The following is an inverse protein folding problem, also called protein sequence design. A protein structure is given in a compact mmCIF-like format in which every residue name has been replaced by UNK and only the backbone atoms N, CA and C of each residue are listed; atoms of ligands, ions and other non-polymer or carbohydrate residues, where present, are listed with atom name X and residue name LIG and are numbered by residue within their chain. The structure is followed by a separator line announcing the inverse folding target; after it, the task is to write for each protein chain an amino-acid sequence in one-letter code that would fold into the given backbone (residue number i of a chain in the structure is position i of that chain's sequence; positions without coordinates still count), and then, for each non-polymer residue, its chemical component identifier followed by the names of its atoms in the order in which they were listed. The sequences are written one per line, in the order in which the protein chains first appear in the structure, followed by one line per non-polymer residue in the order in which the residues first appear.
data_IF_760269294203
#
_entry.id   IF_760269294203
#
_cell.length_a   1.000
_cell.length_b   1.000
_cell.length_c   1.000
_cell.angle_alpha   90.00
_cell.angle_beta   90.00
_cell.angle_gamma   90.00
#
_symmetry.space_group_name_H-M   'P 1'
#
loop_
_entity.id
_entity.type
_entity.pdbx_description
1 polymer ?
#
# COMPACT_ATOMS: atom_id res chain seq x y z
N UNK A 1 16.24 7.16 6.14
CA UNK A 1 15.64 6.74 7.24
C UNK A 1 16.40 6.03 8.40
N UNK A 2 16.33 6.21 9.93
CA UNK A 2 17.57 6.36 11.17
C UNK A 2 17.25 4.65 11.50
N UNK A 3 18.35 4.49 12.15
CA UNK A 3 18.97 3.43 12.83
C UNK A 3 17.36 3.25 14.00
N UNK A 4 17.53 4.27 14.86
CA UNK A 4 15.96 4.05 15.92
C UNK A 4 15.19 4.04 15.18
N UNK A 5 14.45 3.82 14.21
CA UNK A 5 13.38 3.76 13.83
C UNK A 5 12.97 2.14 13.23
N UNK A 6 13.72 1.61 12.69
CA UNK A 6 13.98 0.14 12.58
C UNK A 6 13.78 -0.79 13.99
N UNK A 7 14.39 -0.36 15.21
CA UNK A 7 14.16 -1.40 16.42
C UNK A 7 12.55 -1.30 16.44
N UNK A 8 11.96 -0.30 16.29
CA UNK A 8 10.33 0.25 16.67
C UNK A 8 9.12 -0.86 15.58
N UNK A 9 9.79 -0.79 14.53
CA UNK A 9 8.92 -1.01 13.29
C UNK A 9 8.34 -2.34 13.90
N UNK A 10 9.14 -3.18 14.44
CA UNK A 10 8.89 -4.65 14.76
C UNK A 10 7.22 -4.92 15.81
N UNK A 11 7.00 -3.55 16.87
CA UNK A 11 6.01 -3.26 17.31
C UNK A 11 5.14 -2.84 16.73
N UNK A 12 5.18 -1.78 15.60
CA UNK A 12 4.20 -1.33 14.84
C UNK A 12 2.98 -2.56 14.23
N UNK A 13 1.91 -2.78 14.86
CA UNK A 13 1.03 -2.87 14.60
C UNK A 13 0.34 -2.34 13.47
N UNK A 14 0.68 -1.97 11.97
CA UNK A 14 0.44 -0.99 11.55
C UNK A 14 0.56 -0.18 10.89
N UNK A 15 1.49 0.29 9.76
CA UNK A 15 2.20 1.38 9.48
C UNK A 15 0.63 2.25 8.98
N UNK A 16 0.44 3.31 9.80
CA UNK A 16 -0.59 4.78 9.11
C UNK A 16 0.15 5.40 8.37
N UNK A 17 -0.46 4.75 6.66
CA UNK A 17 -0.24 5.56 5.89
C UNK A 17 -0.09 7.04 5.76
N UNK A 18 -0.82 7.61 6.52
CA UNK A 18 -0.57 9.16 6.34
C UNK A 18 0.27 10.26 6.59
N UNK A 19 1.22 8.83 8.17
CA UNK A 19 2.45 10.10 8.38
C UNK A 19 3.54 9.52 7.89
N UNK A 20 3.20 7.94 6.67
CA UNK A 20 4.97 8.21 6.02
C UNK A 20 4.92 8.83 4.81
N UNK A 21 6.56 9.31 4.66
CA UNK A 21 7.29 10.27 3.57
C UNK A 21 7.66 9.29 2.51
N UNK A 22 7.46 8.08 2.49
CA UNK A 22 7.62 6.78 1.48
C UNK A 22 6.48 6.21 0.75
N UNK A 23 6.45 6.88 -0.23
CA UNK A 23 5.12 6.18 -1.43
C UNK A 23 5.69 5.35 -2.05
N UNK A 24 6.92 4.31 -1.51
CA UNK A 24 6.78 3.08 -2.09
C UNK A 24 6.47 1.89 -2.51
N UNK A 25 5.64 1.50 -3.52
CA UNK A 25 4.53 0.58 -3.29
C UNK A 25 4.79 -0.99 -2.26
N UNK A 26 6.47 -1.11 -2.08
CA UNK A 26 6.54 -1.88 -1.12
C UNK A 26 6.51 -1.93 0.38
N UNK A 27 6.63 -1.13 0.70
CA UNK A 27 5.83 -0.52 2.17
C UNK A 27 3.92 -1.07 2.42
N UNK A 28 3.16 -1.26 1.37
CA UNK A 28 2.24 -1.67 1.25
C UNK A 28 1.83 -2.49 2.38
N UNK A 29 2.82 -3.55 1.78
CA UNK A 29 2.33 -4.83 2.64
C UNK A 29 2.89 -4.81 4.21
N UNK A 30 3.51 -3.72 4.57
CA UNK A 30 4.03 -3.64 5.93
C UNK A 30 2.31 -2.28 6.81
N UNK A 31 1.61 -2.31 5.67
CA UNK A 31 0.65 -1.36 5.86
C UNK A 31 -0.62 -2.40 6.24
N UNK A 32 -0.96 -3.44 5.18
CA UNK A 32 -2.38 -3.92 5.20
C UNK A 32 -1.84 -5.68 4.83
N UNK A 33 -2.53 -6.50 5.83
CA UNK A 33 -2.24 -7.48 4.99
C UNK A 33 -2.89 -8.30 3.44
N UNK A 34 -2.16 -9.27 3.26
CA UNK A 34 -2.23 -9.06 1.68
C UNK A 34 -3.70 -9.58 0.85
N UNK A 35 -4.54 -9.79 1.51
CA UNK A 35 -5.87 -10.25 1.03
C UNK A 35 -6.34 -8.85 1.37
N UNK A 36 -6.40 -7.74 1.81
CA UNK A 36 -6.64 -6.49 2.24
C UNK A 36 -6.18 -5.83 1.06
N UNK A 37 -4.96 -6.31 0.13
CA UNK A 37 -4.26 -5.64 -0.85
C UNK A 37 -4.80 -5.90 -2.02
N UNK A 38 -5.27 -7.09 -2.13
CA UNK A 38 -5.84 -8.01 -3.05
C UNK A 38 -7.65 -7.13 -3.13
N UNK A 39 -7.84 -7.45 -2.43
CA UNK A 39 -9.40 -7.15 -2.24
C UNK A 39 -9.46 -5.27 -2.72
N UNK A 40 -8.56 -4.51 -2.47
CA UNK A 40 -8.58 -3.19 -2.53
C UNK A 40 -8.31 -2.95 -4.41
N UNK A 41 -7.23 -3.79 -5.02
CA UNK A 41 -6.62 -3.81 -5.92
C UNK A 41 -8.06 -4.58 -6.92
N UNK A 42 -9.00 -5.54 -6.77
CA UNK A 42 -10.19 -5.37 -7.39
C UNK A 42 -11.30 -4.42 -7.09
N UNK A 43 -11.12 -4.04 -6.12
CA UNK A 43 -12.30 -2.52 -5.73
C UNK A 43 -11.61 -1.43 -6.64
N UNK A 44 -10.42 -1.48 -7.02
CA UNK A 44 -9.73 -0.50 -7.88
C UNK A 44 -10.04 -0.70 -9.11
N UNK A 45 -9.85 -1.84 -9.86
CA UNK A 45 -9.75 -2.23 -10.80
C UNK A 45 -11.41 -1.70 -11.50
N UNK A 46 -12.14 -1.75 -10.68
CA UNK A 46 -13.69 -1.57 -10.77
C UNK A 46 -14.01 -0.45 -11.02
N UNK A 47 -13.65 0.75 -10.26
CA UNK A 47 -13.59 2.40 -9.81
C UNK A 47 -12.72 3.15 -10.85
N UNK A 48 -11.25 2.70 -10.27
CA UNK A 48 -10.69 3.28 -11.17
C UNK A 48 -9.17 2.48 -12.27
N UNK A 49 -10.04 1.83 -13.16
CA UNK A 49 -8.81 0.61 -14.13
C UNK A 49 -8.04 1.38 -14.65
N UNK A 50 -8.30 2.70 -15.24
CA UNK A 50 -6.70 3.73 -15.84
C UNK A 50 -5.80 3.97 -14.74
N UNK A 51 -6.11 4.22 -13.82
CA UNK A 51 -5.43 4.35 -12.49
C UNK A 51 -5.02 5.82 -12.19
N UNK A 52 -5.87 6.19 -12.86
CA UNK A 52 -6.04 7.93 -12.36
C UNK A 52 -5.20 8.58 -11.44
N UNK A 53 -5.86 8.14 -10.15
CA UNK A 53 -5.82 8.44 -9.13
C UNK A 53 -4.24 7.94 -8.47
N UNK A 54 -3.51 7.93 -8.53
CA UNK A 54 -1.94 7.75 -8.67
C UNK A 54 -0.94 7.84 -7.34
N UNK A 55 -1.46 9.06 -7.31
CA UNK A 55 -0.75 10.59 -6.24
C UNK A 55 -0.84 10.21 -5.07
N UNK A 56 -0.68 8.85 -4.40
CA UNK A 56 -1.10 8.76 -2.80
C UNK A 56 -0.56 7.16 -2.89
N UNK A 57 -0.60 6.38 -1.72
CA UNK A 57 0.10 5.31 -1.70
C UNK A 57 -0.87 4.62 -2.65
N UNK A 58 -0.11 4.40 -4.08
CA UNK A 58 -1.14 3.60 -4.81
C UNK A 58 -0.71 2.38 -4.97
N UNK A 59 -2.22 1.46 -4.67
CA UNK A 59 -2.83 0.21 -5.25
C UNK A 59 -2.85 0.34 -6.62
N UNK A 60 -1.68 -0.20 -7.05
CA UNK A 60 -2.25 -0.67 -8.71
C UNK A 60 -3.25 -1.54 -8.86
N UNK A 61 -4.24 -1.73 -10.14
CA UNK A 61 -5.78 -1.93 -10.27
C UNK A 61 -5.01 -3.18 -10.36
N UNK A 62 -5.68 -4.70 -10.47
CA UNK A 62 -5.28 -5.80 -10.56
C UNK A 62 -5.09 -6.21 -12.07
N UNK A 63 -3.89 -6.27 -12.98
CA UNK A 63 -4.13 -6.60 -14.08
C UNK A 63 -5.25 -7.93 -14.46
N UNK A 64 -5.86 -7.88 -15.00
CA UNK A 64 -7.06 -9.11 -15.70
C UNK A 64 -6.18 -9.57 -16.60
N UNK A 65 -5.77 -10.98 -15.96
CA UNK A 65 -5.34 -11.83 -16.48
C UNK A 65 -6.10 -12.00 -17.76
N UNK A 66 -5.51 -11.73 -18.59
CA UNK A 66 -6.20 -12.68 -20.12
C UNK A 66 -6.57 -13.77 -20.58
#
# INVERSE_FOLDING_TARGET
MNAAWDEVYEHFGGLYLSFETDLRPERLGDAFPSTTIEHLRGQKSRYDPDNVFRDNFNIAPQALLG
#
